data_IF_874105253960
#
_entry.id   IF_874105253960
#
_cell.length_a   1.000
_cell.length_b   1.000
_cell.length_c   1.000
_cell.angle_alpha   90.00
_cell.angle_beta   90.00
_cell.angle_gamma   90.00
#
_symmetry.space_group_name_H-M   'P 1'
#
loop_
_entity.id
_entity.type
_entity.pdbx_description
1 polymer ?
#
# COMPACT_ATOMS: atom_id res chain seq x y z
N UNK A 1 -36.92 23.51 36.66
CA UNK A 1 -36.46 23.34 38.17
C UNK A 1 -35.42 23.12 38.98
N UNK A 2 -34.74 23.88 39.97
CA UNK A 2 -33.59 24.08 39.84
C UNK A 2 -33.02 23.78 41.15
N UNK A 3 -31.22 23.72 41.01
CA UNK A 3 -30.26 24.04 41.60
C UNK A 3 -30.23 23.81 43.55
N UNK A 4 -28.82 23.22 43.78
CA UNK A 4 -27.79 23.35 44.64
C UNK A 4 -26.84 23.34 44.17
N UNK A 5 -25.40 23.66 44.06
CA UNK A 5 -24.81 25.07 45.32
C UNK A 5 -24.41 24.10 46.40
N UNK A 6 -23.76 23.67 46.96
CA UNK A 6 -22.08 24.65 47.31
C UNK A 6 -20.90 23.81 47.85
N UNK A 7 -19.89 24.37 47.25
CA UNK A 7 -18.57 23.82 47.76
C UNK A 7 -18.11 23.88 48.83
N UNK A 8 -16.76 23.10 49.10
CA UNK A 8 -15.40 23.39 50.26
C UNK A 8 -14.31 22.87 49.91
N UNK A 9 -13.32 23.81 49.70
CA UNK A 9 -12.29 23.93 49.26
C UNK A 9 -10.83 23.36 50.19
N UNK A 10 -9.83 22.61 50.24
CA UNK A 10 -8.65 22.76 51.19
C UNK A 10 -7.45 21.45 51.05
N UNK A 11 -6.68 21.89 50.28
CA UNK A 11 -5.49 20.88 50.34
C UNK A 11 -4.81 20.18 51.45
N UNK A 12 -4.36 19.08 51.61
CA UNK A 12 -2.98 19.29 50.70
C UNK A 12 -2.57 17.68 50.76
N UNK A 13 -1.18 17.37 49.68
CA UNK A 13 -0.71 15.97 49.57
C UNK A 13 0.26 15.93 50.84
N UNK A 14 0.62 14.48 50.75
CA UNK A 14 1.76 13.95 51.10
C UNK A 14 1.49 12.21 52.31
N UNK A 15 1.99 11.06 51.81
CA UNK A 15 3.16 10.82 51.96
C UNK A 15 2.92 9.32 51.52
N UNK A 16 4.16 8.80 50.82
CA UNK A 16 4.86 7.37 49.99
C UNK A 16 4.99 6.75 51.04
N UNK A 17 4.39 5.55 51.49
CA UNK A 17 5.23 3.91 51.41
C UNK A 17 4.67 3.02 50.83
N UNK A 18 5.95 1.96 50.23
CA UNK A 18 5.79 1.07 49.82
C UNK A 18 5.47 -0.26 50.04
N UNK A 19 4.76 -0.83 49.87
CA UNK A 19 5.04 -2.55 50.22
C UNK A 19 4.90 -3.68 48.97
N UNK A 20 5.71 -3.82 48.27
CA UNK A 20 5.39 -4.57 47.63
C UNK A 20 5.97 -6.14 48.20
N UNK A 21 4.91 -7.16 47.80
CA UNK A 21 4.53 -9.10 48.39
C UNK A 21 4.69 -10.35 47.43
N UNK A 22 5.55 -10.08 47.04
CA UNK A 22 5.99 -11.66 45.81
C UNK A 22 5.14 -12.87 46.77
N UNK A 23 4.40 -13.27 45.42
CA UNK A 23 3.86 -14.54 46.07
C UNK A 23 4.50 -15.83 44.38
N UNK A 24 5.28 -16.11 44.91
CA UNK A 24 6.01 -17.30 43.75
C UNK A 24 4.79 -18.51 44.33
N UNK A 25 4.40 -19.36 43.01
CA UNK A 25 3.76 -20.62 43.33
C UNK A 25 4.19 -21.60 42.68
N UNK A 26 5.11 -22.44 43.59
CA UNK A 26 5.58 -23.71 42.72
C UNK A 26 4.90 -24.65 41.73
N UNK A 27 5.44 -25.34 40.46
CA UNK A 27 4.97 -26.25 39.94
C UNK A 27 5.90 -27.31 39.68
N UNK A 28 5.74 -28.60 40.42
CA UNK A 28 6.68 -29.79 40.04
C UNK A 28 6.14 -30.35 38.47
N UNK A 29 7.47 -30.94 38.19
CA UNK A 29 7.11 -31.79 37.03
C UNK A 29 6.43 -33.03 37.02
N UNK A 30 5.06 -33.36 36.59
CA UNK A 30 4.98 -34.95 36.20
C UNK A 30 5.37 -35.29 34.67
N UNK A 31 6.45 -36.37 35.33
CA UNK A 31 6.43 -36.90 33.86
C UNK A 31 5.72 -38.68 34.48
N UNK A 32 5.47 -39.25 33.17
CA UNK A 32 4.56 -40.67 33.50
C UNK A 32 5.08 -41.08 31.99
N UNK A 33 5.32 -42.53 31.70
CA UNK A 33 5.97 -43.03 30.72
C UNK A 33 4.41 -43.50 29.70
N UNK A 34 4.74 -43.77 28.78
CA UNK A 34 3.35 -44.55 27.56
C UNK A 34 2.71 -45.82 28.74
N UNK A 35 1.91 -46.25 28.39
CA UNK A 35 1.18 -47.86 27.60
C UNK A 35 0.32 -47.80 27.18
N UNK A 36 -0.14 -48.63 26.31
CA UNK A 36 -0.84 -48.93 24.93
C UNK A 36 -2.86 -49.02 25.64
N UNK A 37 -3.23 -48.73 23.95
CA UNK A 37 -4.10 -49.41 24.03
C UNK A 37 -6.05 -49.13 24.72
N UNK A 38 -7.04 -48.93 24.04
CA UNK A 38 -8.19 -48.97 24.59
C UNK A 38 -8.83 -47.65 24.28
N UNK A 39 -10.13 -47.82 23.52
CA UNK A 39 -10.65 -46.43 22.81
C UNK A 39 -11.85 -46.31 23.65
N UNK A 40 -11.31 -44.83 23.80
CA UNK A 40 -12.55 -43.85 24.30
C UNK A 40 -12.67 -42.21 23.51
N UNK A 41 -13.67 -42.17 22.75
CA UNK A 41 -13.30 -40.41 22.13
C UNK A 41 -13.88 -39.34 22.99
N UNK A 42 -12.67 -39.53 23.17
CA UNK A 42 -12.22 -37.55 23.63
C UNK A 42 -12.85 -36.93 22.49
N UNK A 43 -13.49 -35.66 22.75
CA UNK A 43 -13.78 -34.57 21.95
C UNK A 43 -12.28 -33.84 21.82
N UNK A 44 -11.50 -34.21 20.23
CA UNK A 44 -10.73 -33.62 19.99
C UNK A 44 -10.87 -32.55 19.77
N UNK A 45 -10.39 -31.30 20.28
CA UNK A 45 -10.46 -30.09 20.25
C UNK A 45 -9.98 -30.04 18.29
N UNK A 46 -10.80 -29.74 17.43
CA UNK A 46 -10.01 -29.28 16.14
C UNK A 46 -8.13 -28.66 16.43
N UNK A 47 -7.60 -28.77 15.69
CA UNK A 47 -6.04 -27.95 15.43
C UNK A 47 -7.14 -27.08 15.43
N UNK A 48 -6.77 -25.54 16.12
CA UNK A 48 -6.86 -24.34 15.93
C UNK A 48 -5.96 -23.93 14.53
N UNK A 49 -6.81 -23.79 13.42
CA UNK A 49 -6.47 -23.18 12.08
C UNK A 49 -5.64 -22.41 12.68
N UNK A 50 -4.22 -22.28 12.22
CA UNK A 50 -3.41 -21.60 11.72
C UNK A 50 -4.15 -20.14 11.56
N UNK A 51 -3.94 -19.18 11.67
CA UNK A 51 -5.22 -18.40 11.32
C UNK A 51 -3.71 -17.54 10.31
N UNK A 52 -3.40 -18.00 9.19
CA UNK A 52 -2.53 -17.13 8.11
C UNK A 52 -2.49 -15.65 8.43
N UNK A 53 -1.17 -15.08 8.27
CA UNK A 53 -0.99 -13.88 8.66
C UNK A 53 -1.83 -12.66 7.72
N UNK A 54 -2.14 -11.65 7.90
CA UNK A 54 -2.58 -11.07 6.99
C UNK A 54 -1.51 -10.53 6.20
N UNK A 55 -0.53 -10.12 6.42
CA UNK A 55 0.29 -9.93 5.78
C UNK A 55 1.64 -10.61 5.89
N UNK A 56 2.56 -10.47 5.49
CA UNK A 56 4.24 -10.93 5.88
C UNK A 56 5.00 -9.70 5.17
N UNK A 57 5.41 -8.26 5.57
CA UNK A 57 6.46 -7.76 5.47
C UNK A 57 7.96 -7.49 6.19
N UNK A 58 8.33 -8.47 6.97
CA UNK A 58 9.30 -8.05 7.63
C UNK A 58 8.88 -6.89 8.14
N UNK A 59 8.05 -6.15 9.13
CA UNK A 59 7.90 -5.21 9.47
C UNK A 59 9.23 -5.17 10.47
N UNK A 60 9.83 -3.91 10.22
CA UNK A 60 11.44 -3.16 10.94
C UNK A 60 11.14 -1.73 11.16
N UNK A 61 11.23 -1.15 12.23
CA UNK A 61 11.16 0.47 12.58
C UNK A 61 12.36 0.82 11.73
N UNK A 62 11.72 2.20 10.99
CA UNK A 62 13.14 2.40 10.16
C UNK A 62 14.25 2.91 10.66
N UNK A 63 14.60 2.99 11.58
CA UNK A 63 15.55 3.05 12.82
C UNK A 63 16.99 1.71 12.29
N UNK A 64 16.20 0.43 12.24
CA UNK A 64 17.11 -0.39 12.09
C UNK A 64 17.28 -0.61 10.96
N UNK A 65 16.94 0.34 9.64
CA UNK A 65 16.98 -0.17 8.36
C UNK A 65 18.84 0.54 7.87
N UNK A 66 19.32 -0.17 7.45
CA UNK A 66 20.66 0.93 7.04
C UNK A 66 20.18 1.76 5.75
N UNK A 67 20.72 2.74 5.67
CA UNK A 67 20.50 3.38 4.34
C UNK A 67 21.38 3.38 3.18
N UNK A 68 20.70 3.78 1.96
CA UNK A 68 21.05 2.90 0.48
C UNK A 68 20.59 1.59 0.43
N UNK A 69 21.36 1.11 -0.72
CA UNK A 69 20.95 -0.12 -1.21
C UNK A 69 20.17 -0.24 -2.17
N UNK A 70 19.96 -1.32 -2.71
CA UNK A 70 18.93 -1.35 -4.53
C UNK A 70 18.13 -2.80 -4.34
N UNK A 71 16.94 -2.15 -4.01
CA UNK A 71 15.99 -3.14 -3.95
C UNK A 71 15.60 -3.61 -5.71
N UNK A 72 15.42 -4.87 -5.85
CA UNK A 72 15.51 -5.39 -7.46
C UNK A 72 14.70 -6.22 -7.57
N UNK A 73 13.44 -6.08 -8.36
CA UNK A 73 12.18 -6.91 -8.52
C UNK A 73 11.95 -7.11 -10.01
N UNK A 74 11.56 -8.14 -10.30
CA UNK A 74 11.14 -8.84 -11.62
C UNK A 74 9.24 -8.02 -11.87
N UNK A 75 9.68 -7.77 -13.36
CA UNK A 75 8.27 -7.40 -14.40
C UNK A 75 8.20 -8.07 -15.47
N UNK A 76 7.04 -8.27 -15.94
CA UNK A 76 7.06 -9.20 -16.92
C UNK A 76 7.10 -8.19 -18.27
N UNK A 77 6.78 -6.75 -18.27
CA UNK A 77 7.16 -5.76 -19.40
C UNK A 77 7.52 -4.93 -18.73
N UNK A 78 7.84 -3.66 -19.36
CA UNK A 78 8.26 -1.90 -19.33
C UNK A 78 6.89 -1.38 -20.19
N UNK A 79 6.04 -0.75 -18.99
CA UNK A 79 5.15 -0.26 -19.76
C UNK A 79 4.89 0.60 -20.93
N UNK A 80 3.85 0.54 -21.48
CA UNK A 80 3.56 1.66 -22.81
C UNK A 80 2.65 3.05 -22.28
N UNK A 81 1.90 2.64 -21.36
CA UNK A 81 0.93 3.74 -21.04
C UNK A 81 0.92 3.87 -19.00
N UNK A 82 1.02 4.83 -18.78
CA UNK A 82 1.41 5.00 -17.36
C UNK A 82 0.07 5.92 -16.73
N UNK A 83 -0.74 6.22 -17.32
CA UNK A 83 -2.32 6.47 -16.54
C UNK A 83 -2.80 5.49 -15.53
N UNK A 84 -2.53 5.40 -14.29
CA UNK A 84 -3.19 4.74 -13.35
C UNK A 84 -4.68 4.90 -13.59
N UNK A 85 -5.39 5.89 -13.94
CA UNK A 85 -6.71 5.82 -14.27
C UNK A 85 -7.18 5.47 -15.95
N UNK A 86 -6.73 5.23 -16.43
CA UNK A 86 -6.65 4.99 -17.99
C UNK A 86 -7.22 3.41 -18.14
N UNK A 87 -8.09 2.80 -19.15
CA UNK A 87 -9.15 1.82 -19.43
C UNK A 87 -8.07 0.79 -20.18
N UNK A 88 -6.86 1.10 -20.66
CA UNK A 88 -5.81 0.31 -20.58
C UNK A 88 -4.32 0.57 -20.40
N UNK A 89 -4.62 1.41 -19.40
CA UNK A 89 -3.69 1.25 -17.94
C UNK A 89 -3.77 -0.69 -17.86
N UNK A 90 -2.31 -1.12 -17.84
CA UNK A 90 -2.70 -2.62 -17.38
C UNK A 90 -2.68 -3.05 -16.42
N UNK A 91 -3.89 -2.16 -15.53
CA UNK A 91 -4.20 -2.41 -14.24
C UNK A 91 -6.04 -1.99 -14.48
N UNK A 92 -6.63 -2.81 -14.62
CA UNK A 92 -7.76 -2.93 -13.45
C UNK A 92 -8.70 -4.26 -13.39
N UNK A 93 -8.00 -5.26 -13.15
CA UNK A 93 -9.40 -6.43 -12.54
C UNK A 93 -10.45 -5.49 -11.50
N UNK A 94 -11.05 -4.46 -12.32
CA UNK A 94 -12.49 -4.66 -12.10
C UNK A 94 -13.74 -5.67 -12.78
N UNK A 95 -13.87 -6.80 -11.79
CA UNK A 95 -14.58 -7.93 -12.18
C UNK A 95 -15.69 -7.46 -12.12
N UNK A 96 -16.55 -7.22 -13.59
CA UNK A 96 -17.54 -6.51 -13.81
C UNK A 96 -17.93 -6.87 -15.42
N UNK A 97 -17.74 -7.30 -16.26
CA UNK A 97 -18.07 -7.92 -17.40
C UNK A 97 -16.80 -9.13 -18.07
N UNK A 98 -17.71 -10.77 -17.91
CA UNK A 98 -17.07 -11.63 -17.75
C UNK A 98 -17.06 -11.41 -19.50
N UNK A 99 -16.07 -11.43 -20.23
CA UNK A 99 -16.04 -12.01 -21.46
C UNK A 99 -14.64 -11.47 -21.93
N UNK A 100 -13.91 -12.13 -21.37
CA UNK A 100 -12.94 -12.71 -22.13
C UNK A 100 -11.52 -13.74 -21.00
N UNK A 101 -12.05 -15.19 -21.21
CA UNK A 101 -10.77 -15.85 -20.24
C UNK A 101 -9.64 -15.59 -21.16
N UNK A 102 -8.66 -15.12 -21.42
CA UNK A 102 -7.26 -15.16 -20.95
C UNK A 102 -6.62 -15.19 -19.76
N UNK A 103 -6.06 -16.23 -19.57
CA UNK A 103 -5.04 -16.34 -18.48
C UNK A 103 -3.94 -15.76 -18.18
N UNK A 104 -4.41 -14.26 -18.33
CA UNK A 104 -3.19 -13.57 -18.16
C UNK A 104 -3.30 -12.67 -16.87
N UNK A 105 -2.80 -13.32 -15.50
CA UNK A 105 -2.76 -12.93 -14.45
C UNK A 105 -1.21 -12.20 -13.98
N UNK A 106 -0.25 -12.13 -15.25
CA UNK A 106 1.04 -12.02 -14.51
C UNK A 106 1.54 -10.74 -15.57
N UNK A 107 1.26 -10.18 -16.93
CA UNK A 107 1.90 -8.84 -17.33
C UNK A 107 1.25 -7.35 -16.44
N UNK A 108 -0.30 -7.29 -15.56
CA UNK A 108 -0.41 -6.53 -15.49
C UNK A 108 -0.28 -5.83 -13.64
N UNK A 109 0.08 -6.23 -13.50
CA UNK A 109 0.64 -6.38 -11.68
C UNK A 109 2.19 -5.51 -12.48
N UNK A 110 2.79 -5.08 -13.39
CA UNK A 110 3.88 -4.41 -13.22
C UNK A 110 3.88 -3.25 -13.74
N UNK A 111 3.18 -2.64 -14.06
CA UNK A 111 3.55 -1.15 -14.00
C UNK A 111 2.42 -0.19 -12.84
N UNK A 112 1.46 -0.95 -11.80
CA UNK A 112 1.19 -0.78 -10.85
C UNK A 112 2.12 -0.39 -9.94
N UNK A 113 3.21 -1.39 -9.85
CA UNK A 113 4.50 -1.82 -8.64
C UNK A 113 5.39 -0.36 -9.40
N UNK A 114 5.53 -0.63 -10.48
CA UNK A 114 6.10 0.62 -10.83
C UNK A 114 6.31 1.99 -10.64
N UNK A 115 4.80 2.51 -11.00
CA UNK A 115 4.21 3.62 -10.50
C UNK A 115 4.09 3.62 -9.18
N UNK A 116 3.90 2.75 -8.19
CA UNK A 116 3.54 3.06 -6.69
C UNK A 116 4.23 3.95 -6.46
N UNK A 117 5.87 3.89 -6.23
CA UNK A 117 6.93 4.30 -5.69
C UNK A 117 6.78 6.39 -5.90
N UNK A 118 6.19 6.34 -6.91
CA UNK A 118 6.43 7.88 -7.60
C UNK A 118 4.81 8.44 -8.11
N UNK A 119 3.90 7.89 -7.33
CA UNK A 119 2.58 8.23 -7.20
C UNK A 119 2.17 9.04 -5.84
N UNK A 120 1.16 9.97 -5.84
CA UNK A 120 0.77 10.26 -4.57
C UNK A 120 0.14 8.69 -3.81
N UNK A 121 0.17 8.91 -1.89
CA UNK A 121 -0.87 7.63 -1.68
C UNK A 121 -1.22 8.56 -0.62
N UNK A 122 -2.30 8.64 -0.86
CA UNK A 122 -3.40 9.43 0.50
C UNK A 122 -3.95 9.36 1.66
N UNK A 123 -3.94 7.65 1.67
CA UNK A 123 -4.16 6.93 2.51
C UNK A 123 -3.17 5.88 2.29
N UNK A 124 -3.04 5.36 3.79
CA UNK A 124 -2.26 4.02 3.88
C UNK A 124 -3.15 3.35 5.09
N UNK A 125 -3.02 1.89 3.91
CA UNK A 125 -4.02 0.53 4.64
C UNK A 125 -3.14 0.07 6.10
N UNK A 126 -3.36 -0.45 6.75
CA UNK A 126 -2.92 -1.24 8.14
C UNK A 126 -3.40 -3.03 6.96
N UNK A 127 -2.97 -3.94 7.86
CA UNK A 127 -3.52 -5.53 7.12
C UNK A 127 -4.25 -5.86 7.12
N UNK A 128 -5.14 -4.94 8.27
CA UNK A 128 -7.19 -5.21 8.31
C UNK A 128 -7.17 -4.66 7.06
N UNK A 129 -6.66 -4.05 5.96
CA UNK A 129 -7.22 -2.91 4.96
C UNK A 129 -7.91 -1.71 5.43
N UNK A 130 -7.73 -1.31 7.18
CA UNK A 130 -8.34 -0.24 7.71
C UNK A 130 -7.68 1.10 7.31
N UNK A 131 -8.33 2.04 6.58
CA UNK A 131 -7.73 3.47 5.40
C UNK A 131 -7.16 4.50 7.35
N UNK A 132 -6.13 5.00 7.05
CA UNK A 132 -5.49 5.76 8.05
C UNK A 132 -4.75 7.11 6.78
N UNK A 133 -5.21 8.63 7.24
CA UNK A 133 -4.81 9.71 6.30
C UNK A 133 -3.37 9.28 6.51
N UNK A 134 -2.50 9.53 5.34
CA UNK A 134 -1.01 9.49 4.89
C UNK A 134 -0.43 11.23 5.65
N UNK A 135 0.03 11.53 6.29
CA UNK A 135 0.10 13.20 6.93
C UNK A 135 0.94 13.52 5.67
N UNK A 136 2.05 12.95 4.58
CA UNK A 136 2.69 13.59 3.61
C UNK A 136 1.72 14.24 2.39
N UNK A 137 0.76 13.82 2.53
CA UNK A 137 -0.35 14.30 1.67
C UNK A 137 -1.83 15.00 2.48
N UNK A 138 -2.03 14.25 3.53
CA UNK A 138 -2.94 14.64 4.29
C UNK A 138 -2.65 15.61 6.12
N UNK A 139 -3.15 17.02 5.82
CA UNK A 139 -3.27 17.86 7.12
C UNK A 139 -4.08 17.26 7.61
N UNK A 140 -5.10 16.65 7.02
CA UNK A 140 -6.51 16.61 8.26
C UNK A 140 -7.58 15.99 7.48
N UNK A 141 -8.53 14.95 7.37
CA UNK A 141 -9.71 14.47 7.19
C UNK A 141 -11.14 14.46 7.87
N UNK A 142 -11.90 15.02 7.99
CA UNK A 142 -13.33 15.32 8.24
C UNK A 142 -14.51 14.32 7.54
N UNK A 143 -15.13 13.08 7.72
CA UNK A 143 -15.93 12.52 7.30
C UNK A 143 -16.91 12.69 8.06
N UNK A 144 -17.61 13.79 7.47
CA UNK A 144 -18.72 13.96 8.45
C UNK A 144 -20.08 14.21 7.67
N UNK A 145 -21.38 14.56 7.79
CA UNK A 145 -22.46 14.92 7.80
C UNK A 145 -23.43 12.99 8.06
N UNK A 146 -24.92 12.81 7.07
CA UNK A 146 -25.75 11.73 7.51
C UNK A 146 -25.73 11.43 6.59
N UNK A 147 -26.66 11.32 5.14
CA UNK A 147 -27.23 11.44 3.94
C UNK A 147 -27.84 12.42 3.64
N UNK A 148 -26.71 13.60 2.85
CA UNK A 148 -25.69 12.69 2.49
C UNK A 148 -24.43 13.24 2.94
N UNK A 149 -23.88 11.62 2.95
CA UNK A 149 -21.87 11.75 3.64
C UNK A 149 -21.19 13.31 2.96
N UNK A 150 -20.20 13.92 3.50
CA UNK A 150 -19.55 14.94 3.05
C UNK A 150 -18.45 14.53 3.78
N UNK A 151 -17.32 14.45 2.89
CA UNK A 151 -15.25 14.51 3.04
C UNK A 151 -14.65 15.68 2.75
N UNK A 152 -14.23 16.19 3.84
CA UNK A 152 -13.08 17.80 3.92
C UNK A 152 -11.92 16.95 4.44
N UNK A 153 -11.08 17.30 2.66
CA UNK A 153 -9.98 16.93 2.63
C UNK A 153 -9.15 18.18 3.43
N UNK A 154 -7.89 18.50 4.02
CA UNK A 154 -7.43 19.75 4.37
C UNK A 154 -6.00 18.81 3.76
N UNK A 155 -5.38 19.30 2.79
CA UNK A 155 -4.19 19.08 2.04
C UNK A 155 -2.89 19.33 2.95
N UNK A 156 -1.60 18.60 3.16
CA UNK A 156 -0.78 19.16 3.50
C UNK A 156 0.38 20.42 2.92
N UNK A 157 0.73 21.11 3.46
CA UNK A 157 1.24 22.45 2.68
C UNK A 157 2.54 22.41 1.97
N UNK A 158 3.32 21.00 2.42
CA UNK A 158 4.03 20.85 2.09
C UNK A 158 4.03 19.93 0.68
N UNK A 159 3.02 19.11 0.38
CA UNK A 159 2.49 18.28 -0.90
C UNK A 159 2.69 18.96 -2.03
N UNK A 160 3.71 18.67 -2.71
CA UNK A 160 3.95 19.23 -4.07
C UNK A 160 4.10 18.72 -5.23
N UNK A 161 3.71 18.76 -6.65
CA UNK A 161 4.05 17.78 -7.61
C UNK A 161 5.50 17.92 -8.09
N UNK A 162 6.31 17.60 -9.08
CA UNK A 162 7.43 17.39 -9.20
C UNK A 162 7.44 18.51 -10.46
N UNK A 163 6.25 19.20 -10.34
CA UNK A 163 6.32 20.71 -11.53
C UNK A 163 7.12 21.69 -10.32
N UNK A 164 7.01 21.30 -8.89
CA UNK A 164 6.88 22.41 -7.77
C UNK A 164 5.34 23.16 -7.33
N UNK A 165 4.50 22.77 -8.45
CA UNK A 165 3.09 23.01 -7.69
C UNK A 165 2.47 22.28 -6.97
N UNK A 166 1.75 23.30 -5.66
CA UNK A 166 1.58 22.63 -4.53
C UNK A 166 -0.11 22.06 -5.15
N UNK A 167 -0.21 20.68 -4.01
CA UNK A 167 -1.37 20.04 -4.72
C UNK A 167 -2.84 21.02 -4.11
N UNK A 168 -3.68 20.56 -4.78
CA UNK A 168 -5.02 21.94 -4.34
C UNK A 168 -6.35 20.92 -4.72
N UNK A 169 -7.30 21.70 -4.31
CA UNK A 169 -8.80 21.46 -4.83
C UNK A 169 -8.78 20.64 -6.41
N UNK A 170 -8.62 22.01 -7.33
CA UNK A 170 -8.32 21.89 -8.81
C UNK A 170 -7.71 20.69 -9.13
N UNK A 171 -7.13 20.15 -8.58
CA UNK A 171 -6.74 18.39 -8.89
C UNK A 171 -7.37 17.10 -8.48
N UNK A 172 -8.38 17.54 -7.40
CA UNK A 172 -9.64 16.11 -7.27
C UNK A 172 -10.84 16.77 -7.81
N UNK A 173 -11.06 18.11 -8.56
CA UNK A 173 -11.93 18.56 -9.04
C UNK A 173 -11.50 18.27 -10.90
N UNK A 174 -10.66 18.33 -11.36
CA UNK A 174 -9.91 18.02 -12.10
C UNK A 174 -10.38 16.29 -12.33
N UNK A 175 -9.84 15.09 -11.55
CA UNK A 175 -9.47 14.00 -11.79
C UNK A 175 -11.75 13.49 -12.07
N UNK A 176 -12.37 13.98 -10.79
CA UNK A 176 -13.68 14.10 -10.55
C UNK A 176 -14.36 14.09 -12.06
N UNK A 177 -13.67 14.94 -12.86
CA UNK A 177 -14.61 15.12 -14.05
C UNK A 177 -14.04 14.62 -15.15
N UNK A 178 -13.25 14.06 -14.83
CA UNK A 178 -12.81 13.27 -16.22
C UNK A 178 -13.40 11.94 -15.47
N UNK A 179 -13.31 11.35 -14.84
CA UNK A 179 -13.89 10.01 -14.05
C UNK A 179 -15.10 9.60 -14.25
N UNK A 180 -15.99 10.74 -13.42
CA UNK A 180 -17.17 10.09 -13.49
C UNK A 180 -18.71 9.88 -14.28
N UNK A 181 -17.74 9.57 -15.42
CA UNK A 181 -18.59 8.88 -16.14
C UNK A 181 -19.24 9.61 -17.19
N UNK A 182 -19.63 10.72 -16.92
CA UNK A 182 -20.38 11.86 -17.69
C UNK A 182 -20.05 12.13 -18.66
N UNK A 183 -18.18 12.45 -18.84
CA UNK A 183 -17.55 12.07 -20.25
C UNK A 183 -16.76 11.12 -20.69
N UNK A 184 -17.46 10.39 -21.36
CA UNK A 184 -16.97 9.27 -21.99
C UNK A 184 -15.87 9.20 -23.15
N UNK A 185 -15.66 10.81 -23.54
CA UNK A 185 -14.29 10.72 -23.94
C UNK A 185 -13.21 10.27 -23.28
N UNK A 186 -13.20 10.43 -22.02
CA UNK A 186 -12.05 10.18 -21.15
C UNK A 186 -12.54 8.79 -20.81
N UNK A 187 -10.80 8.06 -21.50
CA UNK A 187 -11.49 6.39 -21.31
C UNK A 187 -10.64 6.02 -19.43
N UNK A 188 -11.49 6.91 -18.90
CA UNK A 188 -11.26 5.74 -16.84
C UNK A 188 -11.71 4.81 -17.30
N UNK A 189 -10.65 3.44 -16.70
CA UNK A 189 -10.43 1.97 -16.16
C UNK A 189 -11.78 1.81 -15.31
N UNK A 190 -12.29 2.97 -14.54
CA UNK A 190 -13.14 3.01 -13.53
C UNK A 190 -13.89 4.23 -13.47
N UNK A 191 -15.17 3.73 -13.62
CA UNK A 191 -16.03 5.15 -13.13
C UNK A 191 -16.96 5.14 -11.71
N UNK A 192 -17.32 3.84 -11.14
CA UNK A 192 -18.02 3.14 -9.92
C UNK A 192 -17.88 4.26 -9.06
N UNK A 193 -16.47 4.30 -8.69
CA UNK A 193 -16.46 4.62 -7.43
C UNK A 193 -16.45 7.02 -7.64
N UNK A 194 -16.48 7.44 -8.45
CA UNK A 194 -16.14 8.73 -8.99
C UNK A 194 -18.06 8.98 -9.04
N UNK A 195 -18.29 7.56 -10.11
CA UNK A 195 -20.28 8.08 -10.11
C UNK A 195 -21.10 8.14 -8.88
N UNK A 196 -20.45 7.81 -7.63
CA UNK A 196 -20.95 8.02 -5.75
C UNK A 196 -21.00 9.12 -5.47
N UNK A 197 -20.01 10.40 -6.53
CA UNK A 197 -19.85 11.77 -5.87
C UNK A 197 -20.81 12.73 -6.17
N UNK A 198 -21.61 13.49 -6.07
CA UNK A 198 -22.20 14.64 -6.58
C UNK A 198 -21.30 15.59 -6.64
N UNK A 199 -20.81 16.06 -6.17
CA UNK A 199 -19.80 17.27 -6.14
C UNK A 199 -18.23 17.56 -5.72
N UNK A 200 -17.69 18.02 -6.60
CA UNK A 200 -16.36 17.92 -5.75
C UNK A 200 -15.95 19.76 -5.72
N UNK A 201 -15.16 20.92 -4.43
CA UNK A 201 -15.67 22.07 -4.49
C UNK A 201 -14.23 22.23 -3.85
N UNK A 202 -13.49 23.37 -4.45
CA UNK A 202 -12.77 23.90 -2.99
C UNK A 202 -13.60 24.89 -1.91
N UNK A 203 -13.08 24.37 -0.66
CA UNK A 203 -13.70 24.74 0.53
C UNK A 203 -13.04 26.39 0.80
N UNK A 204 -11.95 26.40 2.12
CA UNK A 204 -11.84 27.28 2.69
C UNK A 204 -10.48 28.38 2.12
N UNK A 205 -10.02 27.23 0.80
CA UNK A 205 -8.44 27.60 0.14
C UNK A 205 -8.38 26.41 -0.97
N UNK A 206 -6.96 26.77 -1.10
CA UNK A 206 -7.00 25.85 -2.35
C UNK A 206 -6.62 24.46 -1.96
N UNK A 207 -5.87 24.33 -0.66
CA UNK A 207 -5.51 23.70 0.19
C UNK A 207 -6.91 22.69 0.69
N UNK A 208 -8.39 22.89 0.49
CA UNK A 208 -9.13 22.40 1.76
C UNK A 208 -10.48 21.77 0.25
N UNK A 209 -10.60 20.80 0.27
CA UNK A 209 -11.42 20.05 -0.98
C UNK A 209 -12.38 19.43 -0.02
N UNK A 210 -13.82 19.57 -0.20
CA UNK A 210 -15.06 18.94 -0.28
C UNK A 210 -15.17 18.35 -0.80
N UNK A 211 -16.00 17.05 -1.23
CA UNK A 211 -16.40 15.99 -1.29
C UNK A 211 -17.80 15.75 -0.66
N UNK A 212 -18.83 15.60 -1.64
CA UNK A 212 -20.02 15.17 -1.31
C UNK A 212 -20.59 14.50 -1.78
N UNK A 213 -21.05 13.05 -1.50
CA UNK A 213 -21.68 12.12 -1.89
C UNK A 213 -23.19 12.30 -1.90
N UNK A 214 -23.55 11.42 -3.15
CA UNK A 214 -24.96 11.20 -3.47
C UNK A 214 -26.06 10.75 -2.45
N UNK A 215 -25.16 9.90 -1.25
CA UNK A 215 -25.81 9.06 0.00
C UNK A 215 -24.28 8.74 0.97
N UNK A 216 -24.75 7.70 1.84
CA UNK A 216 -23.68 6.86 2.43
C UNK A 216 -22.60 6.30 1.78
N UNK A 217 -21.22 6.39 1.54
CA UNK A 217 -20.49 5.44 0.75
C UNK A 217 -19.34 5.31 1.52
N UNK A 218 -19.17 3.80 2.09
CA UNK A 218 -18.42 3.55 3.43
C UNK A 218 -16.68 3.22 2.54
N UNK A 219 -16.39 2.87 1.29
CA UNK A 219 -15.54 2.92 0.57
C UNK A 219 -14.66 4.58 0.13
N UNK A 220 -15.33 5.59 0.73
CA UNK A 220 -14.73 6.72 0.28
C UNK A 220 -13.11 7.54 0.35
N UNK A 221 -12.57 6.34 1.25
CA UNK A 221 -10.96 6.53 1.59
C UNK A 221 -10.36 6.26 -0.41
N UNK A 222 -10.99 5.19 -1.01
CA UNK A 222 -10.48 4.80 -2.70
C UNK A 222 -10.55 5.86 -3.50
N UNK A 223 -11.55 6.72 -3.32
CA UNK A 223 -12.23 7.39 -4.22
C UNK A 223 -11.21 8.49 -4.99
N UNK A 224 -10.14 9.17 -4.38
CA UNK A 224 -9.08 9.62 -4.70
C UNK A 224 -7.54 8.89 -4.37
N UNK A 225 -7.63 7.22 -4.25
CA UNK A 225 -6.41 6.84 -4.09
C UNK A 225 -5.36 7.28 -4.65
N UNK A 226 -5.44 7.29 -5.69
CA UNK A 226 -4.55 7.81 -6.89
C UNK A 226 -4.47 9.27 -7.48
N UNK A 227 -4.37 10.21 -6.65
CA UNK A 227 -4.96 11.24 -7.03
C UNK A 227 -4.05 11.92 -7.89
N UNK A 228 -4.28 12.70 -9.46
CA UNK A 228 -3.86 12.81 -10.56
C UNK A 228 -3.51 14.56 -10.77
N UNK A 229 -2.41 15.02 -11.04
CA UNK A 229 -2.39 16.57 -11.22
C UNK A 229 -3.43 16.80 -12.07
N UNK A 230 -4.35 18.49 -12.09
CA UNK A 230 -5.04 18.57 -13.31
C UNK A 230 -4.37 18.99 -14.09
N UNK A 231 -3.48 18.75 -14.85
CA UNK A 231 -2.55 19.31 -16.35
C UNK A 231 -2.71 18.15 -16.81
N UNK A 232 -2.66 16.88 -15.91
CA UNK A 232 -2.82 15.26 -16.70
C UNK A 232 -3.65 14.83 -16.83
N UNK A 233 -5.27 15.44 -16.42
CA UNK A 233 -6.11 15.06 -16.27
C UNK A 233 -7.41 16.15 -16.54
N UNK A 234 -7.31 17.22 -16.59
CA UNK A 234 -8.25 17.87 -17.40
C UNK A 234 -8.49 17.99 -19.03
N UNK A 235 -8.01 17.24 -20.24
CA UNK A 235 -8.51 17.16 -21.31
C UNK A 235 -8.70 15.89 -21.58
N UNK A 236 -9.47 14.74 -22.37
CA UNK A 236 -9.54 13.81 -22.72
C UNK A 236 -8.24 13.85 -23.81
N UNK A 237 -7.40 14.41 -24.19
CA UNK A 237 -6.05 14.21 -25.58
C UNK A 237 -4.40 13.96 -24.08
N UNK A 238 -4.82 14.58 -23.25
CA UNK A 238 -3.80 14.73 -22.43
C UNK A 238 -3.80 13.14 -21.74
N UNK A 239 -5.36 13.19 -20.86
CA UNK A 239 -5.45 12.16 -20.24
C UNK A 239 -4.99 10.77 -20.78
N UNK A 240 -5.71 10.66 -22.07
CA UNK A 240 -5.95 9.37 -22.83
C UNK A 240 -4.35 8.94 -23.66
N UNK A 241 -3.47 9.85 -23.83
CA UNK A 241 -2.07 9.99 -25.14
C UNK A 241 -0.91 10.25 -24.60
N UNK A 242 -1.11 11.68 -23.32
CA UNK A 242 0.23 12.02 -22.74
C UNK A 242 0.87 11.07 -21.52
N UNK A 243 0.68 10.03 -20.80
CA UNK A 243 1.13 8.96 -20.54
C UNK A 243 1.53 8.02 -20.81
N UNK A 244 1.78 8.44 -22.25
CA UNK A 244 2.94 7.19 -22.91
C UNK A 244 4.78 7.08 -22.61
N UNK A 245 5.40 8.02 -21.94
CA UNK A 245 6.46 7.99 -21.38
C UNK A 245 6.73 8.95 -19.82
N UNK A 246 7.23 8.23 -19.33
CA UNK A 246 8.07 7.79 -17.51
C UNK A 246 8.74 9.47 -17.94
N UNK A 247 9.63 9.79 -18.82
CA UNK A 247 10.32 10.96 -18.78
C UNK A 247 9.78 12.10 -19.23
N UNK A 248 8.95 12.24 -19.59
CA UNK A 248 7.88 13.04 -19.73
C UNK A 248 6.63 13.69 -18.86
N UNK A 249 6.38 12.54 -17.98
CA UNK A 249 5.64 12.56 -17.29
C UNK A 249 6.02 13.20 -15.97
N UNK A 250 7.43 13.48 -15.56
CA UNK A 250 7.76 13.38 -14.49
C UNK A 250 7.47 14.57 -13.55
N UNK A 251 7.01 15.75 -13.93
CA UNK A 251 6.84 16.74 -13.64
C UNK A 251 4.67 16.81 -13.03
N UNK A 252 4.04 15.38 -13.31
CA UNK A 252 2.91 15.06 -13.23
C UNK A 252 2.91 14.02 -11.76
N UNK A 253 4.07 13.42 -11.20
CA UNK A 253 4.40 13.03 -10.49
C UNK A 253 4.75 13.43 -9.31
N UNK A 254 4.52 12.98 -8.03
CA UNK A 254 4.83 13.36 -6.62
C UNK A 254 5.16 12.48 -4.94
N UNK A 255 5.86 11.03 -5.86
CA UNK A 255 6.27 10.29 -4.89
C UNK A 255 7.24 10.36 -4.07
N UNK A 256 8.20 9.31 -3.43
CA UNK A 256 9.59 9.43 -2.90
C UNK A 256 10.93 9.27 -3.88
N UNK A 257 10.42 8.44 -5.03
CA UNK A 257 11.25 7.96 -5.80
C UNK A 257 11.01 8.59 -7.45
N UNK A 258 12.02 8.81 -8.23
CA UNK A 258 11.84 9.71 -9.22
C UNK A 258 12.33 8.69 -10.42
N UNK A 259 12.17 8.43 -11.98
CA UNK A 259 12.76 7.73 -12.78
C UNK A 259 14.07 8.38 -13.10
N UNK A 260 15.15 7.33 -12.87
CA UNK A 260 16.44 7.77 -13.43
C UNK A 260 17.08 7.16 -14.71
N UNK A 261 16.51 6.08 -15.05
CA UNK A 261 16.52 5.35 -16.21
C UNK A 261 15.41 4.75 -16.71
N UNK A 262 14.95 4.52 -18.00
CA UNK A 262 14.43 3.85 -18.75
C UNK A 262 14.41 3.31 -19.72
N UNK A 263 14.43 1.94 -20.21
CA UNK A 263 14.29 0.99 -21.56
C UNK A 263 13.79 0.06 -21.80
N UNK A 264 12.86 0.42 -22.51
CA UNK A 264 11.86 -0.92 -23.09
C UNK A 264 12.82 -1.88 -23.89
N UNK A 265 13.85 -1.96 -24.21
CA UNK A 265 14.66 -2.90 -25.45
C UNK A 265 15.54 -3.51 -24.21
N UNK A 266 16.09 -3.36 -23.54
CA UNK A 266 16.82 -3.74 -22.34
C UNK A 266 15.68 -4.45 -20.71
N UNK A 267 14.34 -4.38 -20.76
CA UNK A 267 13.93 -4.39 -19.92
C UNK A 267 13.97 -3.84 -18.67
N UNK A 268 14.41 -2.75 -18.43
CA UNK A 268 14.76 -1.87 -17.40
C UNK A 268 13.76 -1.07 -16.94
N UNK A 269 14.00 -0.74 -16.07
CA UNK A 269 13.39 0.89 -15.04
C UNK A 269 14.12 0.73 -13.57
N UNK A 270 14.78 1.61 -13.66
CA UNK A 270 15.80 2.35 -12.59
C UNK A 270 15.18 3.87 -11.86
N UNK A 271 14.78 3.25 -10.46
CA UNK A 271 13.96 4.52 -9.85
C UNK A 271 15.29 5.12 -8.61
N UNK A 272 15.39 6.73 -8.30
CA UNK A 272 16.35 6.80 -7.16
C UNK A 272 15.73 7.56 -6.77
N UNK A 273 15.81 8.29 -5.25
CA UNK A 273 14.77 8.39 -4.30
C UNK A 273 14.86 10.45 -5.24
N UNK A 274 13.73 10.49 -4.95
CA UNK A 274 12.67 12.23 -5.69
C UNK A 274 13.55 12.85 -4.45
N UNK A 275 14.58 14.44 -5.61
CA UNK A 275 15.21 15.44 -4.31
C UNK A 275 13.84 16.38 -3.74
N UNK A 276 12.65 15.92 -4.81
CA UNK A 276 11.59 16.73 -4.47
C UNK A 276 10.59 16.65 -3.84
N UNK A 277 10.94 15.24 -3.38
CA UNK A 277 10.24 14.55 -1.76
C UNK A 277 10.34 15.37 -0.30
N UNK A 278 9.04 15.96 -0.15
CA UNK A 278 9.04 16.83 0.79
C UNK A 278 9.02 15.99 2.82
N UNK A 279 9.16 15.01 2.50
CA UNK A 279 8.62 13.99 4.30
C UNK A 279 9.96 13.02 4.30
N UNK A 280 9.91 12.35 4.56
CA UNK A 280 10.67 10.92 5.36
C UNK A 280 11.76 10.84 4.07
N UNK A 281 13.06 10.44 3.89
CA UNK A 281 13.37 10.41 2.69
C UNK A 281 13.74 8.88 2.42
N UNK A 282 13.39 8.13 1.38
CA UNK A 282 13.78 6.89 1.37
C UNK A 282 14.68 6.09 1.88
N UNK A 283 14.94 4.81 2.65
CA UNK A 283 16.14 4.11 2.96
C UNK A 283 16.68 3.74 2.08
N UNK A 284 16.22 3.40 0.47
CA UNK A 284 16.58 3.01 -0.42
C UNK A 284 17.91 3.90 -1.20
N UNK A 285 18.64 3.95 -2.22
CA UNK A 285 19.05 4.74 -2.85
C UNK A 285 18.76 3.83 -3.96
N UNK A 286 17.86 2.66 -4.45
CA UNK A 286 17.86 2.57 -5.96
C UNK A 286 16.44 1.77 -5.97
N UNK A 287 15.88 1.64 -6.88
CA UNK A 287 15.02 0.30 -7.32
C UNK A 287 14.80 0.17 -8.61
N UNK A 288 15.09 -1.18 -8.99
CA UNK A 288 15.33 -1.41 -9.86
C UNK A 288 14.54 -2.53 -10.47
N UNK A 289 13.58 -2.45 -11.22
CA UNK A 289 12.44 -3.43 -12.12
C UNK A 289 13.36 -3.96 -13.31
N UNK A 290 13.02 -4.81 -13.45
CA UNK A 290 13.86 -6.09 -14.31
C UNK A 290 12.98 -7.09 -15.09
N UNK A 291 12.56 -6.58 -16.75
CA UNK A 291 11.77 -7.87 -17.45
C UNK A 291 12.82 -9.38 -16.89
N UNK A 292 12.10 -10.13 -16.29
CA UNK A 292 12.13 -12.01 -16.20
C UNK A 292 11.17 -12.36 -16.06
N UNK A 293 11.06 -13.11 -17.39
CA UNK A 293 9.91 -14.32 -17.38
C UNK A 293 9.45 -14.92 -16.26
N UNK A 294 8.45 -15.15 -15.91
CA UNK A 294 8.13 -16.25 -14.48
C UNK A 294 8.87 -17.39 -14.23
N UNK A 295 9.09 -18.46 -15.40
CA UNK A 295 9.60 -19.28 -15.06
C UNK A 295 11.35 -19.26 -14.74
N UNK A 296 12.13 -18.07 -15.40
CA UNK A 296 13.33 -17.50 -14.87
C UNK A 296 13.59 -16.93 -13.34
N UNK A 297 12.12 -16.57 -12.60
CA UNK A 297 12.56 -15.82 -11.35
C UNK A 297 13.22 -16.33 -9.78
N UNK A 298 12.69 -17.51 -10.34
CA UNK A 298 13.50 -18.51 -9.30
C UNK A 298 14.99 -18.22 -9.49
N UNK A 299 15.23 -18.77 -10.40
CA UNK A 299 17.49 -18.80 -10.88
C UNK A 299 17.37 -17.13 -10.54
N UNK A 300 16.70 -16.37 -10.94
CA UNK A 300 17.15 -14.57 -10.72
C UNK A 300 17.68 -14.60 -9.27
N UNK A 301 16.62 -15.15 -8.30
CA UNK A 301 16.21 -15.08 -6.57
C UNK A 301 17.84 -15.36 -6.17
N UNK A 302 17.90 -16.88 -6.44
CA UNK A 302 19.09 -17.36 -6.41
C UNK A 302 20.37 -16.95 -6.46
N UNK A 303 20.65 -16.69 -8.33
CA UNK A 303 21.62 -15.91 -8.71
C UNK A 303 22.02 -14.51 -7.93
N UNK A 304 21.33 -13.49 -6.88
CA UNK A 304 21.20 -12.53 -6.49
C UNK A 304 20.63 -11.75 -7.84
N UNK A 305 20.25 -11.53 -8.59
CA UNK A 305 19.71 -10.35 -9.82
C UNK A 305 18.26 -9.81 -9.25
N UNK A 306 17.44 -10.82 -8.19
CA UNK A 306 16.44 -10.08 -7.93
C UNK A 306 16.14 -10.47 -6.21
N UNK A 307 15.54 -9.54 -5.57
CA UNK A 307 15.43 -9.74 -4.48
C UNK A 307 13.98 -10.32 -3.81
N UNK A 308 13.06 -9.92 -4.47
CA UNK A 308 11.55 -10.34 -3.63
C UNK A 308 11.15 -10.58 -5.23
N UNK A 309 9.84 -12.03 -5.37
CA UNK A 309 9.18 -11.72 -6.54
C UNK A 309 7.47 -12.43 -6.15
N UNK A 310 6.79 -12.00 -6.50
CA UNK A 310 5.38 -13.03 -6.11
C UNK A 310 5.23 -14.73 -6.63
N UNK A 311 5.18 -15.47 -6.20
CA UNK A 311 4.99 -16.83 -6.64
C UNK A 311 3.57 -17.25 -7.16
N UNK A 312 2.93 -16.53 -6.40
CA UNK A 312 1.45 -16.97 -7.05
C UNK A 312 0.59 -18.35 -6.38
N UNK A 313 0.56 -19.34 -7.24
CA UNK A 313 0.04 -20.81 -6.95
C UNK A 313 1.14 -21.98 -7.19
N UNK A 314 2.35 -21.48 -7.25
CA UNK A 314 3.43 -22.05 -7.89
C UNK A 314 3.72 -23.33 -6.82
N UNK A 315 3.07 -24.27 -5.91
CA UNK A 315 3.58 -25.28 -4.94
C UNK A 315 4.92 -25.99 -5.27
N UNK A 316 5.79 -25.82 -6.68
CA UNK A 316 7.17 -25.97 -6.72
C UNK A 316 8.18 -25.20 -6.68
N UNK A 317 7.70 -24.10 -6.81
CA UNK A 317 8.73 -22.96 -6.33
C UNK A 317 8.68 -22.48 -5.34
N UNK A 318 7.75 -22.78 -4.59
CA UNK A 318 7.53 -22.71 -2.71
C UNK A 318 8.93 -23.65 -1.81
N UNK A 319 8.79 -24.76 -2.55
CA UNK A 319 9.60 -25.47 -1.94
C UNK A 319 11.23 -25.79 -2.22
N UNK A 320 11.44 -24.96 -3.30
CA UNK A 320 12.41 -24.65 -3.75
C UNK A 320 12.97 -23.29 -3.02
N UNK A 321 12.06 -22.42 -2.72
CA UNK A 321 12.73 -21.22 -2.39
C UNK A 321 13.16 -21.43 -0.29
N UNK A 322 12.11 -22.45 0.08
CA UNK A 322 12.57 -22.82 1.65
C UNK A 322 13.82 -23.65 1.74
N UNK A 323 14.62 -24.08 0.68
CA UNK A 323 16.00 -24.56 0.38
C UNK A 323 16.74 -23.71 0.42
N UNK A 324 16.24 -22.68 -0.08
CA UNK A 324 17.56 -21.50 -0.45
C UNK A 324 17.84 -20.55 0.47
N UNK A 325 19.23 -20.67 0.72
CA UNK A 325 19.84 -20.15 2.06
C UNK A 325 19.40 -17.88 1.90
N UNK A 326 19.06 -17.54 2.68
CA UNK A 326 19.04 -16.35 2.89
C UNK A 326 17.63 -16.51 2.43
N UNK A 327 16.67 -16.73 1.76
CA UNK A 327 15.60 -16.23 1.51
C UNK A 327 14.70 -17.25 2.52
N UNK A 328 13.19 -16.26 2.44
CA UNK A 328 12.31 -16.90 2.75
C UNK A 328 10.75 -16.58 2.16
N UNK A 329 9.58 -17.50 2.30
CA UNK A 329 8.08 -17.29 2.32
C UNK A 329 7.72 -16.55 3.03
N UNK A 330 6.98 -15.79 2.10
CA UNK A 330 5.91 -14.65 3.06
C UNK A 330 4.43 -15.04 2.59
N UNK A 331 3.94 -14.90 3.16
CA UNK A 331 2.06 -15.06 3.01
C UNK A 331 1.39 -13.69 3.66
N UNK A 332 0.62 -13.77 2.80
CA UNK A 332 -0.68 -12.28 3.34
C UNK A 332 -1.77 -12.99 2.70
N UNK A 333 -2.67 -12.68 3.55
CA UNK A 333 -4.13 -12.50 3.46
C UNK A 333 -4.50 -11.84 2.46
N UNK A 334 -5.87 -12.13 1.51
CA UNK A 334 -5.91 -11.44 0.46
C UNK A 334 -7.79 -11.36 0.11
N UNK A 335 -8.95 -11.70 1.45
CA UNK A 335 -9.57 -11.99 1.11
C UNK A 335 -11.11 -10.78 0.38
N UNK A 336 -11.78 -11.55 -0.98
CA UNK A 336 -12.17 -12.96 -1.49
C UNK A 336 -11.02 -13.28 -2.52
N UNK A 337 -10.07 -13.46 -2.59
CA UNK A 337 -8.66 -14.09 -3.56
C UNK A 337 -7.87 -15.21 -2.26
N UNK A 338 -6.83 -15.36 -3.84
CA UNK A 338 -6.35 -16.53 -2.77
C UNK A 338 -5.12 -15.81 -1.97
N UNK A 339 -4.41 -16.29 -1.09
CA UNK A 339 -3.20 -15.75 -0.29
C UNK A 339 -2.20 -15.25 -1.19
N UNK A 340 -2.07 -13.95 -1.03
CA UNK A 340 -0.27 -13.24 -1.45
C UNK A 340 0.73 -14.20 -0.90
N UNK A 341 1.79 -15.20 -1.89
CA UNK A 341 2.88 -15.72 -1.42
C UNK A 341 4.02 -15.06 -2.22
N UNK A 342 4.92 -14.60 -1.56
CA UNK A 342 6.30 -13.83 -2.39
C UNK A 342 7.78 -14.49 -1.54
N UNK A 343 8.06 -15.25 -2.52
CA UNK A 343 9.70 -14.92 -2.15
C UNK A 343 10.43 -13.87 -1.73
N UNK A 344 11.05 -14.24 -0.57
CA UNK A 344 11.77 -12.70 -0.35
C UNK A 344 13.13 -12.57 0.12
N UNK A 345 13.96 -12.15 -0.24
CA UNK A 345 15.41 -12.16 1.04
C UNK A 345 15.47 -11.78 2.43
N UNK A 346 15.71 -12.64 3.59
CA UNK A 346 15.57 -12.75 4.82
C UNK A 346 16.20 -11.38 5.53
N UNK A 347 16.94 -10.28 4.44
CA UNK A 347 17.47 -9.52 4.73
C UNK A 347 16.26 -8.00 4.73
N UNK A 348 15.61 -8.15 3.46
CA UNK A 348 14.40 -7.26 3.68
C UNK A 348 13.73 -7.14 3.93
N UNK A 349 13.48 -6.10 4.25
CA UNK A 349 12.15 -5.65 5.63
C UNK A 349 11.44 -4.74 5.02
N UNK A 350 9.82 -4.33 5.48
CA UNK A 350 9.11 -3.56 5.22
C UNK A 350 8.30 -4.01 3.85
N UNK A 351 8.47 -5.48 3.22
CA UNK A 351 8.16 -5.29 1.11
C UNK A 351 8.18 -7.13 1.83
N UNK A 352 7.16 -7.56 0.71
CA UNK A 352 6.92 -8.93 0.49
C UNK A 352 5.49 -8.80 0.26
N UNK A 353 4.79 -10.22 0.65
CA UNK A 353 3.05 -10.40 0.80
C UNK A 353 2.37 -9.00 1.80
N UNK A 354 1.52 -7.95 1.23
CA UNK A 354 1.11 -7.31 1.72
C UNK A 354 -0.30 -7.12 2.01
N UNK A 355 -1.07 -7.90 1.57
CA UNK A 355 -2.53 -8.66 2.21
C UNK A 355 -3.50 -7.07 1.46
N UNK A 356 -3.78 -6.52 1.89
CA UNK A 356 -4.52 -5.30 2.10
C UNK A 356 -3.75 -3.90 2.42
N UNK A 357 -2.45 -4.38 3.32
CA UNK A 357 -1.49 -3.24 3.54
C UNK A 357 -0.87 -2.55 2.72
N UNK A 358 -1.07 -1.34 2.70
CA UNK A 358 -0.30 -0.64 2.02
C UNK A 358 1.37 -0.68 1.50
N UNK A 359 1.97 -0.44 0.64
CA UNK A 359 2.97 -0.26 0.68
C UNK A 359 3.72 1.53 1.22
N UNK A 360 4.68 1.32 2.40
CA UNK A 360 5.42 2.87 2.43
C UNK A 360 6.69 2.82 2.08
N UNK A 361 7.11 2.97 0.64
CA UNK A 361 8.27 3.04 -0.10
C UNK A 361 9.29 3.56 0.78
N UNK A 362 9.03 4.88 1.14
CA UNK A 362 10.38 4.98 2.06
C UNK A 362 10.62 3.94 3.17
N UNK A 363 10.01 3.38 3.46
CA UNK A 363 10.42 2.63 5.04
C UNK A 363 10.69 1.23 4.67
N UNK A 364 11.05 1.16 3.11
CA UNK A 364 11.46 -0.22 2.74
C UNK A 364 12.88 -0.23 2.12
N UNK A 365 13.54 -1.49 3.17
CA UNK A 365 15.09 -1.35 3.09
C UNK A 365 15.63 -2.66 3.48
N UNK A 366 16.81 -3.04 3.78
CA UNK A 366 17.61 -3.76 4.37
C UNK A 366 18.31 -3.80 5.58
N UNK A 367 17.91 -5.28 6.78
CA UNK A 367 18.24 -5.13 7.96
C UNK A 367 19.91 -4.79 7.57
N UNK A 368 21.24 -4.28 8.54
CA UNK A 368 22.24 -4.45 8.54
C UNK A 368 22.66 -5.96 8.47
N UNK A 369 24.09 -5.98 7.92
CA UNK A 369 24.52 -7.46 8.27
C UNK A 369 24.84 -7.67 10.05
N UNK A 370 24.31 -9.21 10.75
CA UNK A 370 24.51 -9.73 11.48
C UNK A 370 25.73 -9.37 12.07
N UNK A 371 26.23 -8.82 12.79
CA UNK A 371 27.96 -8.23 13.51
C UNK A 371 28.40 -9.70 14.13
#
# INVERSE_FOLDING_TARGET
MPALVRRLSGLPRRLRTALVLTALCCLAPVALSACTGGGTNLPSTPPTASVEPASAVNPQPRTMLADGGELRLPVDAIGHQWNPLYSDSSDNSDDSDGSDGSDDSDGDAGVALMMGPMLPQLFNYDSDGNPSPNPDYLAGVDASGGNPQVVTYTLSPNAVWNSGRAMSADDFIAEWHACNGQNVSFKCNATSKFSQVSQVRQGNGPSQVIVTYKGSYADWPSTFEVLLPKESDSDPATFNEGWTSLTKIHDWLAGPFEVSAVSRDDGVLIETPNPQWWADKPKLSQLTFRVIATDDRFAALRDHQIDAYDLGSDSGAIKDVDALAGCEIREGDVPPGKPQITAARTTLANYGSFGKQSIVWTDVGYLPPAT
#
